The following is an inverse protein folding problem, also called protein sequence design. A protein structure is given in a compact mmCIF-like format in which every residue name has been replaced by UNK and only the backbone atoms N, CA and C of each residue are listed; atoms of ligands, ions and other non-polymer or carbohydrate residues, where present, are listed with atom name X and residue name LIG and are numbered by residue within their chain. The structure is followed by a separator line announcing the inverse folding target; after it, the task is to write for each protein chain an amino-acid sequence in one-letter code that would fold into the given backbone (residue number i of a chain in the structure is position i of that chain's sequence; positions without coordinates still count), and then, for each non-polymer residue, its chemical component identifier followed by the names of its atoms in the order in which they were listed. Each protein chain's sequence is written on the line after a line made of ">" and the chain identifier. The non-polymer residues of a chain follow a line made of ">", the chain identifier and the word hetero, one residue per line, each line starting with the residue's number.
data_IF_689635099249
#
_entry.id   IF_689635099249
#
_cell.length_a   1.000
_cell.length_b   1.000
_cell.length_c   1.000
_cell.angle_alpha   90.00
_cell.angle_beta   90.00
_cell.angle_gamma   90.00
#
_symmetry.space_group_name_H-M   'P 1'
#
loop_
_entity.id
_entity.type
_entity.pdbx_description
1 polymer ?
#
# COMPACT_ATOMS: atom_id res chain seq x y z
N UNK A 1 25.49 21.86 11.86
CA UNK A 1 23.84 22.44 11.71
C UNK A 1 23.67 22.11 10.23
N UNK A 2 23.12 21.70 9.96
CA UNK A 2 22.40 21.12 8.26
C UNK A 2 21.39 22.73 7.85
N UNK A 3 21.70 22.96 6.19
CA UNK A 3 20.85 23.70 6.14
C UNK A 3 19.06 23.87 6.67
N UNK A 4 19.00 22.64 6.25
CA UNK A 4 17.38 22.10 6.74
C UNK A 4 16.90 22.29 8.58
N UNK A 5 18.17 22.20 8.80
CA UNK A 5 17.75 22.63 10.34
C UNK A 5 17.64 23.96 10.23
N UNK A 6 18.55 24.53 10.34
CA UNK A 6 18.55 26.08 10.08
C UNK A 6 16.81 26.58 10.11
N UNK A 7 16.67 26.39 8.35
CA UNK A 7 15.52 26.33 7.59
C UNK A 7 14.23 25.98 8.88
N UNK A 8 14.41 25.18 9.69
CA UNK A 8 13.02 24.84 10.24
C UNK A 8 13.40 25.31 11.77
N UNK A 9 14.45 25.81 12.27
CA UNK A 9 14.42 26.79 13.30
C UNK A 9 13.73 28.22 13.05
N UNK A 10 13.93 28.76 11.90
CA UNK A 10 13.85 29.82 11.30
C UNK A 10 12.40 29.93 11.63
N UNK A 11 11.80 29.17 10.90
CA UNK A 11 9.89 28.97 10.71
C UNK A 11 9.85 28.56 12.12
N UNK A 12 9.68 27.64 13.01
CA UNK A 12 9.28 27.56 14.20
C UNK A 12 9.00 28.78 15.02
N UNK A 13 10.46 29.45 14.80
CA UNK A 13 10.71 30.90 15.47
C UNK A 13 9.90 32.15 15.10
N UNK A 14 9.02 32.08 14.11
CA UNK A 14 8.21 32.91 13.49
C UNK A 14 7.26 33.43 14.37
N UNK A 15 6.56 32.49 15.44
CA UNK A 15 5.76 32.83 16.32
C UNK A 15 6.79 33.44 17.66
N UNK A 16 6.52 35.16 17.84
CA UNK A 16 7.37 35.52 19.21
C UNK A 16 7.34 34.63 20.15
N UNK A 17 6.43 34.05 20.77
CA UNK A 17 5.69 33.70 22.05
C UNK A 17 6.37 32.07 22.48
N UNK A 18 7.27 31.55 20.79
CA UNK A 18 7.54 30.15 21.02
C UNK A 18 9.43 30.40 21.21
N UNK A 19 10.00 29.61 22.40
CA UNK A 19 10.99 29.21 22.37
C UNK A 19 11.62 28.13 22.03
N UNK A 20 12.72 27.85 21.23
CA UNK A 20 13.65 26.70 20.88
C UNK A 20 14.37 26.33 22.55
N UNK A 21 14.37 25.36 22.80
CA UNK A 21 14.69 25.14 24.76
C UNK A 21 15.56 24.13 24.00
N UNK A 22 15.66 22.80 23.28
CA UNK A 22 16.65 21.55 22.86
C UNK A 22 16.50 21.29 21.74
N UNK A 23 17.59 21.06 20.99
CA UNK A 23 17.42 20.45 19.73
C UNK A 23 18.14 19.16 19.72
N UNK A 24 17.33 17.88 19.21
CA UNK A 24 18.46 16.57 18.95
C UNK A 24 17.94 16.44 17.86
N UNK A 25 19.03 14.94 17.42
CA UNK A 25 18.97 14.40 16.11
C UNK A 25 19.28 12.92 16.39
N UNK A 26 18.37 12.27 15.75
CA UNK A 26 18.33 11.03 16.09
C UNK A 26 17.31 9.92 14.61
N UNK A 27 17.66 8.99 14.41
CA UNK A 27 17.27 8.44 13.51
C UNK A 27 16.37 7.25 13.88
N UNK A 28 15.29 6.84 12.92
CA UNK A 28 14.43 5.61 13.01
C UNK A 28 14.39 4.37 12.08
N UNK A 29 13.81 3.18 12.00
CA UNK A 29 14.75 2.24 11.54
C UNK A 29 13.26 2.17 10.63
N UNK A 30 13.41 1.70 9.40
CA UNK A 30 12.87 1.42 8.39
C UNK A 30 13.26 0.41 7.69
N UNK A 31 12.27 -1.03 7.89
CA UNK A 31 12.22 -2.40 7.47
C UNK A 31 12.05 -2.28 5.53
N UNK A 32 12.99 -2.96 4.77
CA UNK A 32 12.56 -3.21 3.51
C UNK A 32 12.27 -4.11 3.41
N UNK A 33 10.54 -4.55 2.91
CA UNK A 33 10.13 -5.84 2.68
C UNK A 33 9.81 -6.11 1.54
N UNK A 34 10.43 -7.00 0.54
CA UNK A 34 9.62 -7.65 -0.66
C UNK A 34 8.90 -8.36 -0.98
N UNK A 35 7.70 -8.11 -1.15
CA UNK A 35 6.68 -8.39 -1.63
C UNK A 35 6.42 -9.22 -3.29
N UNK A 36 5.98 -10.83 -3.22
CA UNK A 36 5.48 -10.70 -4.40
C UNK A 36 4.16 -10.96 -4.45
N UNK A 37 3.13 -10.79 -5.14
CA UNK A 37 1.88 -10.83 -4.92
C UNK A 37 1.31 -11.29 -6.47
N UNK A 38 -0.07 -11.60 -6.64
CA UNK A 38 -0.63 -12.17 -7.71
C UNK A 38 -1.94 -10.85 -7.97
N UNK A 39 -1.52 -10.34 -8.99
CA UNK A 39 -2.95 -9.02 -9.35
C UNK A 39 -3.63 -9.84 -10.18
N UNK A 40 -5.22 -9.13 -10.03
CA UNK A 40 -6.72 -9.71 -10.78
C UNK A 40 -7.03 -8.40 -11.08
N UNK A 41 -7.22 -8.28 -12.70
CA UNK A 41 -8.37 -7.17 -13.26
C UNK A 41 -9.64 -7.50 -12.41
N UNK A 42 -10.12 -6.39 -12.15
CA UNK A 42 -11.59 -7.05 -12.25
C UNK A 42 -12.12 -5.62 -13.05
N UNK A 43 -13.05 -6.18 -13.98
CA UNK A 43 -13.62 -4.90 -14.84
C UNK A 43 -15.21 -5.44 -14.87
N UNK A 44 -16.11 -4.43 -15.12
CA UNK A 44 -17.57 -4.58 -15.55
C UNK A 44 -17.81 -5.61 -16.96
N UNK A 45 -18.44 -6.61 -16.91
CA UNK A 45 -18.86 -7.54 -17.74
C UNK A 45 -19.03 -6.62 -18.88
N UNK A 46 -18.41 -7.35 -20.53
CA UNK A 46 -19.22 -6.87 -21.11
C UNK A 46 -21.24 -7.73 -21.61
N UNK A 47 -21.35 -6.72 -22.26
CA UNK A 47 -22.95 -7.55 -23.00
C UNK A 47 -22.60 -9.00 -23.48
N UNK A 48 -21.64 -9.12 -24.80
CA UNK A 48 -21.67 -10.63 -25.11
C UNK A 48 -21.25 -11.45 -24.24
N UNK A 49 -20.31 -11.29 -23.97
CA UNK A 49 -20.09 -12.27 -22.40
C UNK A 49 -20.84 -12.52 -21.54
N UNK A 50 -21.77 -12.10 -21.35
CA UNK A 50 -23.04 -12.04 -20.16
C UNK A 50 -23.55 -12.64 -21.09
N UNK A 51 -24.59 -12.38 -22.13
CA UNK A 51 -25.05 -13.24 -23.22
C UNK A 51 -24.58 -14.51 -23.77
N UNK A 52 -23.02 -14.72 -23.88
CA UNK A 52 -22.68 -16.78 -24.25
C UNK A 52 -22.92 -16.99 -22.48
N UNK A 53 -22.55 -16.58 -21.31
CA UNK A 53 -22.80 -17.46 -20.16
C UNK A 53 -24.04 -17.53 -19.85
N UNK A 54 -24.84 -16.91 -20.56
CA UNK A 54 -26.12 -16.99 -19.97
C UNK A 54 -26.70 -17.68 -21.04
N UNK A 55 -26.65 -18.14 -21.95
CA UNK A 55 -26.49 -18.66 -23.52
C UNK A 55 -26.28 -20.74 -22.64
N UNK A 56 -24.65 -20.43 -22.62
CA UNK A 56 -24.34 -21.67 -21.99
C UNK A 56 -25.06 -22.00 -20.71
N UNK A 57 -25.49 -21.58 -20.30
CA UNK A 57 -26.12 -21.67 -18.87
C UNK A 57 -27.67 -22.51 -18.63
N UNK A 58 -28.08 -22.18 -20.19
CA UNK A 58 -29.57 -22.22 -20.39
C UNK A 58 -29.55 -23.56 -21.11
N UNK A 59 -28.43 -23.69 -22.07
CA UNK A 59 -28.38 -24.87 -23.21
C UNK A 59 -27.30 -25.25 -23.59
N UNK A 60 -27.50 -26.90 -24.21
CA UNK A 60 -25.75 -27.06 -24.52
C UNK A 60 -25.39 -26.91 -25.42
N UNK A 61 -24.31 -26.66 -25.56
CA UNK A 61 -23.93 -26.07 -27.32
C UNK A 61 -22.44 -27.04 -27.48
N UNK A 62 -22.47 -27.75 -28.55
CA UNK A 62 -21.06 -28.39 -28.85
C UNK A 62 -20.07 -27.62 -29.62
N UNK A 63 -20.47 -26.83 -30.09
CA UNK A 63 -19.08 -25.82 -30.94
C UNK A 63 -19.44 -24.22 -30.58
N UNK A 64 -19.00 -23.41 -31.08
CA UNK A 64 -18.90 -22.09 -30.85
C UNK A 64 -19.27 -21.67 -32.42
N UNK A 65 -19.69 -22.15 -33.01
CA UNK A 65 -20.27 -22.35 -34.48
C UNK A 65 -22.12 -21.80 -34.07
N UNK A 66 -22.50 -23.08 -33.30
CA UNK A 66 -23.72 -23.05 -32.86
C UNK A 66 -24.08 -21.41 -31.70
N UNK A 67 -22.89 -21.51 -31.05
CA UNK A 67 -23.22 -19.62 -30.26
C UNK A 67 -23.18 -19.06 -30.83
N UNK A 68 -22.43 -18.89 -32.32
CA UNK A 68 -22.60 -17.73 -32.96
C UNK A 68 -23.69 -17.59 -33.78
N UNK A 69 -24.26 -18.66 -34.67
CA UNK A 69 -25.77 -18.69 -35.14
C UNK A 69 -26.33 -18.25 -34.07
N UNK A 70 -26.54 -18.58 -32.87
CA UNK A 70 -27.65 -18.06 -31.43
C UNK A 70 -27.55 -16.56 -31.66
N UNK A 71 -26.62 -15.94 -31.20
CA UNK A 71 -26.01 -14.84 -30.99
C UNK A 71 -26.13 -13.76 -32.03
N UNK A 72 -26.38 -14.37 -33.14
CA UNK A 72 -25.73 -13.47 -34.59
C UNK A 72 -24.32 -12.48 -34.62
N UNK A 73 -23.42 -13.17 -34.32
CA UNK A 73 -22.15 -12.75 -34.18
C UNK A 73 -20.79 -13.73 -35.09
N UNK A 74 -20.07 -12.67 -35.60
CA UNK A 74 -19.30 -13.43 -36.36
C UNK A 74 -18.55 -14.15 -35.40
N UNK A 75 -18.10 -15.79 -36.22
CA UNK A 75 -17.63 -17.31 -35.43
C UNK A 75 -16.20 -16.69 -34.85
N UNK A 76 -15.31 -16.21 -35.52
CA UNK A 76 -14.36 -16.24 -35.23
C UNK A 76 -14.18 -15.26 -33.67
N UNK A 77 -15.00 -14.06 -33.79
CA UNK A 77 -14.70 -13.35 -32.52
C UNK A 77 -15.66 -14.15 -31.19
N UNK A 78 -16.92 -14.94 -31.64
CA UNK A 78 -17.05 -15.69 -30.63
C UNK A 78 -15.83 -17.07 -29.67
N UNK A 79 -15.23 -17.71 -31.09
CA UNK A 79 -14.06 -18.11 -30.82
C UNK A 79 -13.73 -17.85 -29.75
N UNK A 80 -12.57 -16.44 -30.13
CA UNK A 80 -11.54 -15.81 -29.00
C UNK A 80 -12.35 -15.54 -28.15
N UNK A 81 -13.56 -15.16 -27.63
CA UNK A 81 -14.23 -15.01 -26.94
C UNK A 81 -14.37 -16.21 -25.76
N UNK A 82 -14.93 -17.36 -26.64
CA UNK A 82 -14.91 -18.79 -25.58
C UNK A 82 -13.57 -18.68 -25.57
N UNK A 83 -12.67 -19.11 -25.88
CA UNK A 83 -11.01 -19.34 -25.78
C UNK A 83 -10.73 -18.46 -24.88
N UNK A 84 -10.65 -17.48 -25.18
CA UNK A 84 -10.79 -16.51 -23.46
C UNK A 84 -11.19 -16.77 -22.08
N UNK A 85 -12.49 -17.09 -22.50
CA UNK A 85 -13.46 -17.55 -20.84
C UNK A 85 -12.81 -18.98 -20.41
N UNK A 86 -12.63 -19.68 -21.24
CA UNK A 86 -11.63 -20.83 -21.25
C UNK A 86 -10.72 -20.67 -20.31
N UNK A 87 -9.72 -20.12 -20.71
CA UNK A 87 -8.59 -19.38 -20.38
C UNK A 87 -8.53 -19.21 -18.78
N UNK A 88 -9.31 -18.41 -18.64
CA UNK A 88 -9.88 -17.63 -17.28
C UNK A 88 -10.85 -18.65 -16.21
N UNK A 89 -11.03 -19.59 -16.92
CA UNK A 89 -11.71 -20.66 -16.25
C UNK A 89 -13.30 -20.30 -16.01
N UNK A 90 -14.07 -19.44 -16.32
CA UNK A 90 -15.39 -19.26 -16.82
C UNK A 90 -16.28 -20.64 -17.65
N UNK A 91 -15.85 -20.87 -18.56
CA UNK A 91 -16.44 -22.14 -19.11
C UNK A 91 -15.44 -23.27 -19.50
N UNK A 92 -15.69 -24.48 -18.93
CA UNK A 92 -15.07 -25.51 -19.84
C UNK A 92 -15.92 -26.62 -20.70
N UNK A 93 -14.91 -27.08 -21.58
CA UNK A 93 -15.69 -28.32 -22.11
C UNK A 93 -15.66 -29.40 -21.60
N UNK A 94 -16.90 -29.79 -21.14
CA UNK A 94 -17.03 -31.39 -20.62
C UNK A 94 -17.96 -32.03 -21.18
N UNK A 95 -17.91 -33.64 -21.46
CA UNK A 95 -18.86 -34.01 -22.12
C UNK A 95 -19.10 -34.18 -23.28
N UNK A 96 -18.30 -33.06 -24.28
CA UNK A 96 -19.02 -32.83 -25.72
C UNK A 96 -19.66 -31.32 -25.62
N UNK A 97 -19.67 -30.88 -24.69
CA UNK A 97 -20.24 -29.14 -24.47
C UNK A 97 -20.06 -28.02 -23.52
N UNK A 98 -20.17 -27.00 -23.80
CA UNK A 98 -19.42 -26.04 -23.06
C UNK A 98 -20.28 -26.11 -21.93
N UNK A 99 -19.53 -25.75 -20.98
CA UNK A 99 -20.21 -25.80 -19.32
C UNK A 99 -19.53 -24.87 -18.35
N UNK A 100 -20.59 -23.69 -18.36
CA UNK A 100 -19.99 -22.76 -16.99
C UNK A 100 -19.66 -23.65 -16.09
N UNK A 101 -18.43 -22.79 -15.28
CA UNK A 101 -18.01 -23.05 -14.12
C UNK A 101 -18.42 -22.50 -12.82
N UNK A 102 -18.05 -23.33 -11.28
CA UNK A 102 -18.42 -21.86 -10.25
C UNK A 102 -17.99 -20.64 -10.41
N UNK A 103 -16.86 -20.37 -10.85
CA UNK A 103 -16.29 -19.09 -10.89
C UNK A 103 -17.35 -18.34 -11.81
N UNK A 104 -17.09 -18.69 -12.87
CA UNK A 104 -18.34 -18.62 -14.53
C UNK A 104 -19.69 -17.92 -14.03
N UNK A 105 -19.83 -18.64 -13.39
CA UNK A 105 -20.88 -18.56 -12.49
C UNK A 105 -21.41 -17.33 -11.41
N UNK A 106 -20.44 -17.19 -10.21
CA UNK A 106 -20.46 -16.28 -9.48
C UNK A 106 -20.45 -14.92 -10.53
N UNK A 107 -19.14 -14.36 -11.50
CA UNK A 107 -18.99 -13.84 -11.86
C UNK A 107 -20.24 -12.87 -12.72
N UNK A 108 -21.03 -14.04 -13.40
CA UNK A 108 -22.32 -13.33 -13.91
C UNK A 108 -23.29 -13.03 -13.16
N UNK A 109 -23.33 -13.59 -11.82
CA UNK A 109 -24.52 -13.01 -10.56
C UNK A 109 -23.69 -11.90 -10.51
N UNK A 110 -22.74 -11.39 -10.09
CA UNK A 110 -21.89 -10.51 -9.70
C UNK A 110 -21.90 -9.35 -10.89
N UNK A 111 -22.10 -9.51 -12.19
CA UNK A 111 -21.67 -8.57 -13.48
C UNK A 111 -20.69 -8.18 -13.35
N UNK A 112 -19.36 -9.00 -12.80
CA UNK A 112 -17.99 -8.44 -13.16
C UNK A 112 -17.40 -9.43 -13.91
N UNK A 113 -16.16 -9.62 -14.33
CA UNK A 113 -15.40 -9.82 -15.76
C UNK A 113 -13.46 -9.88 -14.48
N UNK A 114 -13.12 -11.07 -13.81
CA UNK A 114 -11.66 -10.99 -13.75
C UNK A 114 -10.82 -11.51 -14.01
N UNK A 115 -9.78 -11.02 -14.39
CA UNK A 115 -8.60 -11.74 -14.75
C UNK A 115 -7.44 -11.92 -14.32
N UNK A 116 -6.82 -13.37 -14.35
CA UNK A 116 -6.11 -13.39 -13.20
C UNK A 116 -4.51 -12.72 -13.72
N UNK A 117 -3.51 -11.83 -13.51
CA UNK A 117 -2.54 -11.29 -13.67
C UNK A 117 -1.63 -12.21 -13.63
N UNK A 118 -0.21 -11.68 -14.64
CA UNK A 118 1.20 -12.49 -13.96
C UNK A 118 1.67 -11.75 -12.48
N UNK A 119 2.57 -12.47 -11.80
CA UNK A 119 2.86 -12.54 -10.81
C UNK A 119 3.72 -10.91 -10.30
N UNK A 120 3.75 -9.88 -9.85
CA UNK A 120 4.53 -8.71 -9.80
C UNK A 120 5.04 -8.71 -8.23
N UNK A 121 6.49 -8.13 -8.81
CA UNK A 121 7.03 -7.28 -7.24
C UNK A 121 6.98 -6.06 -6.74
N UNK A 122 6.61 -6.23 -5.79
CA UNK A 122 6.67 -4.75 -5.38
C UNK A 122 8.16 -4.46 -3.74
N UNK A 123 8.45 -3.51 -3.83
CA UNK A 123 8.83 -3.08 -2.32
C UNK A 123 8.73 -1.76 -1.14
N UNK A 124 7.95 -2.75 -0.34
CA UNK A 124 7.78 -1.78 0.50
C UNK A 124 8.53 -1.16 1.51
N UNK A 125 7.92 -0.03 2.56
CA UNK A 125 8.31 0.07 3.81
C UNK A 125 7.71 0.65 4.95
N UNK A 126 8.39 -0.62 6.03
CA UNK A 126 7.63 -0.69 7.28
C UNK A 126 8.40 0.28 8.35
N UNK A 127 7.60 1.05 9.36
CA UNK A 127 8.60 1.47 10.21
C UNK A 127 8.04 1.14 11.40
N UNK A 128 8.64 0.46 12.81
CA UNK A 128 8.58 0.30 13.64
C UNK A 128 7.83 1.17 14.26
N UNK A 129 8.23 2.14 14.41
CA UNK A 129 8.23 3.79 14.98
C UNK A 129 6.30 3.59 15.08
N UNK A 130 5.80 3.75 13.46
CA UNK A 130 4.88 4.17 13.58
C UNK A 130 3.96 2.77 13.55
N UNK A 131 4.32 1.33 13.35
CA UNK A 131 3.38 0.00 12.89
C UNK A 131 2.75 -0.22 12.27
N UNK A 132 3.39 0.59 10.71
CA UNK A 132 2.28 0.48 9.39
C UNK A 132 3.76 0.68 8.47
N UNK A 133 3.27 0.33 7.41
CA UNK A 133 3.77 0.44 6.08
C UNK A 133 3.74 2.24 5.95
N UNK A 134 4.57 2.90 5.17
CA UNK A 134 5.00 3.90 4.70
C UNK A 134 4.96 3.95 3.28
N UNK A 135 3.96 5.31 2.52
CA UNK A 135 3.60 5.26 1.22
C UNK A 135 5.24 6.31 1.00
N UNK A 136 6.01 5.94 0.35
CA UNK A 136 7.40 6.63 0.17
C UNK A 136 8.42 5.97 -1.26
N UNK A 137 8.71 7.03 -1.52
CA UNK A 137 9.08 6.93 -3.14
C UNK A 137 10.90 5.95 -2.44
N UNK A 138 11.51 5.01 -3.26
CA UNK A 138 12.52 4.49 -3.30
C UNK A 138 13.96 5.67 -3.04
N UNK A 139 13.70 6.72 -3.86
CA UNK A 139 14.44 8.02 -4.13
C UNK A 139 14.48 8.63 -2.94
N UNK A 140 13.25 8.38 -1.72
CA UNK A 140 13.82 9.72 -0.51
C UNK A 140 14.78 8.71 0.43
N UNK A 141 14.75 7.27 0.36
CA UNK A 141 16.05 6.90 1.44
C UNK A 141 17.22 7.84 0.66
N UNK A 142 17.76 8.15 1.72
CA UNK A 142 19.02 8.64 1.61
C UNK A 142 20.04 7.34 2.30
N UNK A 143 21.37 7.55 1.65
CA UNK A 143 22.12 6.73 2.27
C UNK A 143 23.01 7.70 3.26
N UNK A 144 23.14 7.94 4.59
CA UNK A 144 24.30 8.25 5.67
C UNK A 144 25.18 8.10 5.80
N UNK A 145 26.04 8.54 5.77
CA UNK A 145 27.74 7.79 5.94
C UNK A 145 27.85 8.20 7.73
N UNK A 146 27.47 8.92 7.78
CA UNK A 146 27.05 8.87 10.00
C UNK A 146 26.33 9.42 10.21
N UNK A 147 24.97 7.91 10.76
CA UNK A 147 24.04 8.34 11.59
C UNK A 147 23.76 8.29 12.97
N UNK A 148 23.28 9.49 13.07
CA UNK A 148 22.55 9.68 14.86
C UNK A 148 22.52 8.38 15.71
N UNK A 149 22.27 8.40 16.60
CA UNK A 149 21.24 7.57 17.49
C UNK A 149 20.46 7.26 17.28
N UNK A 150 20.07 5.84 17.51
CA UNK A 150 18.78 5.47 17.30
C UNK A 150 17.72 5.79 18.21
N UNK A 151 16.21 5.81 17.80
CA UNK A 151 15.70 6.84 18.67
C UNK A 151 14.94 5.62 19.96
N UNK A 152 15.12 6.55 20.82
CA UNK A 152 15.44 5.87 22.51
C UNK A 152 13.61 4.87 22.65
N UNK A 153 12.35 5.06 21.75
CA UNK A 153 11.66 4.65 21.72
C UNK A 153 11.50 3.82 20.81
N UNK A 154 11.87 2.79 20.03
CA UNK A 154 11.80 1.90 19.25
C UNK A 154 11.52 0.88 19.57
N UNK A 155 10.51 0.00 19.43
CA UNK A 155 9.96 -1.21 19.68
C UNK A 155 10.41 -2.30 18.97
N UNK A 156 11.70 -3.17 19.92
CA UNK A 156 12.69 -3.97 19.37
C UNK A 156 12.27 -4.94 18.78
N UNK A 157 10.52 -5.52 19.60
CA UNK A 157 9.99 -6.91 18.57
C UNK A 157 9.73 -6.11 17.02
N UNK A 158 8.70 -5.15 16.83
CA UNK A 158 8.57 -4.63 16.01
C UNK A 158 9.93 -4.58 14.53
N UNK A 159 10.53 -3.90 15.37
CA UNK A 159 12.25 -3.66 14.72
C UNK A 159 12.49 -5.33 13.51
N UNK A 160 12.50 -6.38 14.37
CA UNK A 160 12.88 -7.98 14.21
C UNK A 160 11.81 -8.28 13.40
N UNK A 161 10.26 -7.56 13.37
CA UNK A 161 9.83 -8.67 12.67
C UNK A 161 9.94 -8.55 10.58
N UNK A 162 9.74 -9.94 10.68
CA UNK A 162 10.19 -10.46 9.71
C UNK A 162 8.62 -11.05 8.61
N UNK A 163 7.98 -10.98 9.88
CA UNK A 163 5.85 -11.74 9.12
C UNK A 163 5.29 -10.16 9.16
N UNK A 164 4.49 -10.26 8.46
CA UNK A 164 2.96 -9.02 8.39
C UNK A 164 1.94 -9.63 8.48
N UNK A 165 1.03 -9.09 8.42
CA UNK A 165 -0.31 -9.07 8.27
C UNK A 165 -0.73 -9.52 7.08
N UNK A 166 -1.37 -9.78 6.30
CA UNK A 166 -1.64 -9.97 4.70
C UNK A 166 -2.30 -8.64 4.35
N UNK A 167 -3.33 -8.26 5.22
CA UNK A 167 -4.23 -7.52 5.25
C UNK A 167 -3.05 -6.01 4.85
N UNK A 168 -2.38 -5.74 6.40
CA UNK A 168 -1.58 -4.56 6.19
C UNK A 168 -0.73 -4.44 4.30
N UNK A 169 -0.18 -5.73 4.43
CA UNK A 169 0.49 -5.54 3.06
C UNK A 169 -0.42 -5.42 1.82
N UNK A 170 -1.28 -5.57 1.39
CA UNK A 170 -2.42 -5.56 0.93
C UNK A 170 -2.61 -3.98 0.74
N UNK A 171 -3.28 -3.05 1.80
CA UNK A 171 -2.98 -1.73 1.85
C UNK A 171 -2.21 -1.09 1.34
N UNK A 172 -1.24 -1.36 1.88
CA UNK A 172 -0.13 -0.73 1.17
C UNK A 172 0.29 -0.74 -0.26
N UNK A 173 0.24 -1.95 -0.78
CA UNK A 173 0.09 -2.32 -2.38
C UNK A 173 -0.76 -1.48 -3.07
N UNK A 174 -2.34 -1.17 -2.23
CA UNK A 174 -3.56 -0.46 -3.02
C UNK A 174 -2.82 0.83 -2.98
N UNK A 175 -2.32 1.04 -2.45
CA UNK A 175 -1.99 2.67 -2.40
C UNK A 175 -1.39 3.21 -3.14
N UNK A 176 -0.65 2.30 -3.31
CA UNK A 176 0.38 2.58 -4.84
C UNK A 176 -0.09 1.95 -6.07
N UNK A 177 -1.53 1.54 -5.97
CA UNK A 177 -2.07 1.28 -7.12
C UNK A 177 -3.41 2.14 -7.82
N UNK A 178 -3.26 3.12 -7.21
CA UNK A 178 -4.90 4.01 -6.94
C UNK A 178 -4.72 4.82 -8.63
N UNK A 179 -4.20 4.71 -9.52
CA UNK A 179 -4.20 4.97 -10.79
C UNK A 179 -5.14 4.96 -12.17
N UNK A 180 -6.16 4.44 -11.32
CA UNK A 180 -7.35 4.00 -12.62
C UNK A 180 -8.49 4.58 -12.39
N UNK A 181 -9.14 5.07 -12.61
CA UNK A 181 -10.27 6.08 -12.33
C UNK A 181 -10.86 5.92 -13.69
N UNK A 182 -11.30 4.69 -13.62
CA UNK A 182 -11.97 3.59 -14.97
C UNK A 182 -13.06 2.03 -14.93
N UNK A 183 -13.28 1.74 -15.76
CA UNK A 183 -14.15 0.36 -15.57
C UNK A 183 -13.31 -0.83 -15.38
N UNK A 184 -12.08 -0.88 -14.99
CA UNK A 184 -11.19 -1.64 -14.68
C UNK A 184 -10.34 -1.29 -13.47
N UNK A 185 -10.64 -2.03 -12.51
CA UNK A 185 -9.59 -1.75 -11.37
C UNK A 185 -8.49 -3.33 -11.13
N UNK A 186 -7.19 -2.85 -10.73
CA UNK A 186 -6.83 -4.14 -10.12
C UNK A 186 -6.67 -3.93 -9.11
N UNK A 187 -6.91 -5.62 -8.67
CA UNK A 187 -7.01 -5.60 -7.04
C UNK A 187 -5.95 -6.83 -7.11
N UNK A 188 -5.43 -6.96 -5.30
CA UNK A 188 -4.60 -7.66 -5.16
C UNK A 188 -5.22 -9.30 -4.54
N UNK A 189 -5.16 -10.57 -5.57
CA UNK A 189 -5.93 -11.66 -5.29
C UNK A 189 -5.37 -12.53 -3.98
N UNK A 190 -4.00 -12.62 -4.15
CA UNK A 190 -3.65 -13.18 -3.09
C UNK A 190 -1.60 -12.36 -2.83
N UNK A 191 -1.06 -12.92 -1.67
CA UNK A 191 0.20 -12.37 -1.74
C UNK A 191 0.62 -14.12 -1.67
N UNK A 192 1.79 -13.86 -2.54
CA UNK A 192 2.66 -15.39 -2.87
C UNK A 192 3.84 -15.52 -1.94
N UNK A 193 4.38 -14.33 -1.44
CA UNK A 193 5.92 -14.32 -1.11
C UNK A 193 5.70 -13.14 -0.03
N UNK A 194 6.57 -13.30 0.81
CA UNK A 194 6.81 -11.76 2.03
C UNK A 194 8.51 -12.17 2.55
N UNK A 195 9.35 -11.16 1.95
CA UNK A 195 11.05 -11.11 2.22
C UNK A 195 11.07 -9.70 2.86
N UNK A 196 11.66 -10.05 3.95
CA UNK A 196 11.95 -8.63 5.46
C UNK A 196 13.31 -8.37 4.56
N UNK A 197 14.05 -7.72 4.11
CA UNK A 197 15.56 -7.41 3.91
C UNK A 197 16.05 -6.91 4.81
N UNK A 198 16.41 -5.65 4.47
CA UNK A 198 17.47 -4.74 5.58
C UNK A 198 16.58 -3.51 6.36
N UNK A 199 17.33 -3.51 7.38
CA UNK A 199 16.87 -2.01 8.10
C UNK A 199 17.70 -0.81 7.19
N UNK A 200 17.51 0.33 7.13
CA UNK A 200 17.35 1.28 6.52
C UNK A 200 17.21 2.51 7.89
N UNK A 201 17.98 3.09 8.50
CA UNK A 201 17.69 4.19 9.60
C UNK A 201 17.70 5.93 8.88
N UNK A 202 16.33 6.64 8.91
CA UNK A 202 16.11 7.40 8.38
C UNK A 202 16.15 8.73 9.47
N UNK A 203 16.77 9.75 9.49
CA UNK A 203 16.96 10.84 10.39
C UNK A 203 15.85 11.72 10.65
N UNK A 204 16.03 12.34 11.94
CA UNK A 204 14.72 13.19 12.34
C UNK A 204 15.28 13.69 13.11
N UNK A 205 14.86 15.43 12.93
CA UNK A 205 15.35 16.44 13.93
C UNK A 205 14.08 16.59 14.89
N UNK A 206 14.31 16.66 16.35
CA UNK A 206 13.93 17.25 17.39
C UNK A 206 13.88 18.32 17.59
N UNK A 207 12.81 19.27 17.61
CA UNK A 207 12.77 20.44 18.67
C UNK A 207 11.64 20.62 19.47
N UNK A 208 12.75 20.59 20.41
CA UNK A 208 11.33 21.28 22.10
C UNK A 208 11.76 22.49 22.02
N UNK A 209 10.31 22.87 22.59
CA UNK A 209 9.48 23.98 22.31
C UNK A 209 9.00 24.47 23.44
N UNK A 210 9.20 25.66 23.78
CA UNK A 210 7.98 26.24 25.22
C UNK A 210 7.49 27.56 25.02
N UNK A 211 5.85 27.39 24.69
CA UNK A 211 5.07 28.92 24.32
C UNK A 211 4.72 29.46 25.58
N UNK A 212 5.80 30.96 25.64
CA UNK A 212 5.44 31.38 27.05
C UNK A 212 4.07 31.75 27.06
N UNK A 213 2.84 31.83 25.73
CA UNK A 213 1.85 31.97 26.39
C UNK A 213 0.70 31.03 26.92
N UNK A 214 0.72 30.25 26.55
CA UNK A 214 0.11 29.15 27.14
C UNK A 214 0.72 28.27 28.36
N UNK A 215 2.43 28.71 28.71
CA UNK A 215 2.72 28.22 29.49
C UNK A 215 2.91 26.60 29.68
N UNK A 216 3.68 26.20 28.27
CA UNK A 216 3.45 24.85 27.49
C UNK A 216 4.63 24.62 27.22
N UNK A 217 5.29 23.51 27.11
CA UNK A 217 6.41 22.68 26.73
C UNK A 217 6.08 21.51 25.84
N UNK A 218 6.46 21.30 24.36
CA UNK A 218 5.88 20.38 23.71
C UNK A 218 7.44 20.35 22.69
N UNK A 219 6.92 19.12 21.71
CA UNK A 219 7.83 18.74 20.86
C UNK A 219 7.67 19.11 19.28
N UNK A 220 8.26 19.13 18.44
CA UNK A 220 8.62 19.16 17.02
C UNK A 220 9.42 18.66 16.37
N UNK A 221 8.79 17.68 15.82
CA UNK A 221 9.68 16.38 14.90
C UNK A 221 9.75 16.57 13.33
N UNK A 222 10.72 16.90 12.84
CA UNK A 222 10.86 16.45 11.53
C UNK A 222 11.15 15.41 10.77
N UNK A 223 10.65 14.15 9.94
CA UNK A 223 11.02 13.18 9.55
C UNK A 223 11.39 13.85 7.79
N UNK A 224 13.04 13.34 7.79
CA UNK A 224 13.46 13.09 7.17
C UNK A 224 12.65 12.85 5.69
N UNK A 225 12.53 11.53 5.97
CA UNK A 225 11.71 10.46 4.74
C UNK A 225 10.83 11.16 3.91
N UNK A 226 9.84 11.50 5.17
CA UNK A 226 8.79 12.48 4.06
C UNK A 226 8.72 14.19 4.22
N UNK A 227 9.58 14.19 4.47
CA UNK A 227 10.11 15.78 4.05
C UNK A 227 9.12 16.27 4.83
N UNK A 228 8.53 15.88 6.02
CA UNK A 228 7.24 16.82 7.08
C UNK A 228 7.52 16.84 8.36
N UNK A 229 6.26 17.28 8.90
CA UNK A 229 6.39 17.39 10.42
C UNK A 229 5.56 15.83 10.89
N UNK A 230 6.04 15.11 11.84
CA UNK A 230 5.87 13.62 12.47
C UNK A 230 4.72 13.95 13.24
N UNK A 231 3.61 14.06 13.47
CA UNK A 231 2.53 14.54 14.25
C UNK A 231 2.36 12.63 15.21
N UNK A 232 2.71 11.52 14.96
CA UNK A 232 2.64 10.52 15.49
C UNK A 232 3.77 10.33 17.04
N UNK A 233 5.37 10.67 16.21
CA UNK A 233 6.35 10.93 16.81
C UNK A 233 6.22 11.64 17.65
N UNK A 234 6.08 13.01 17.35
CA UNK A 234 5.40 14.43 18.18
C UNK A 234 4.30 13.91 19.52
N UNK A 235 3.72 13.35 19.09
CA UNK A 235 2.53 13.10 20.33
C UNK A 235 2.96 11.67 21.48
N UNK A 236 3.92 11.01 20.68
CA UNK A 236 4.32 9.67 21.42
C UNK A 236 5.82 10.37 22.53
N UNK A 237 6.13 11.52 21.87
CA UNK A 237 7.65 12.11 22.84
C UNK A 237 7.01 12.81 24.13
N UNK A 238 5.84 13.27 23.03
CA UNK A 238 4.83 14.38 24.64
C UNK A 238 4.48 13.47 25.74
N UNK A 239 3.81 12.91 25.24
CA UNK A 239 3.03 12.02 26.57
C UNK A 239 4.31 11.24 27.15
N UNK A 240 5.55 10.73 26.87
CA UNK A 240 6.32 9.98 27.78
C UNK A 240 7.49 11.48 28.27
N UNK A 241 7.85 12.62 28.07
CA UNK A 241 8.71 12.91 28.14
C UNK A 241 7.89 14.85 29.08
N UNK A 242 6.91 15.28 28.28
CA UNK A 242 6.58 16.57 28.69
C UNK A 242 6.87 17.21 29.77
N UNK A 243 6.79 16.11 31.07
CA UNK A 243 6.95 16.38 32.44
C UNK A 243 8.15 16.34 32.75
N UNK A 244 9.65 15.75 32.01
CA UNK A 244 10.77 15.54 32.16
C UNK A 244 11.14 16.94 31.55
N UNK A 245 10.61 17.71 30.42
CA UNK A 245 11.30 19.10 29.88
C UNK A 245 10.75 19.85 30.91
N UNK A 246 9.16 19.83 31.47
CA UNK A 246 9.27 20.88 31.82
C UNK A 246 9.95 21.45 33.72
N UNK A 247 10.28 19.89 33.83
CA UNK A 247 11.31 20.20 35.43
C UNK A 247 12.59 20.47 34.69
N UNK A 248 13.02 20.67 33.79
CA UNK A 248 14.60 20.30 33.07
C UNK A 248 14.79 21.84 32.94
N UNK A 249 13.70 22.67 32.44
CA UNK A 249 14.16 23.86 31.60
C UNK A 249 13.19 24.97 32.15
N UNK A 250 12.45 24.76 32.81
CA UNK A 250 11.42 25.52 33.51
C UNK A 250 11.57 25.92 34.99
#
# INVERSE_FOLDING_TARGET
>A
MSKLQQRLMRELQQNRNIKIIKTAEWCIPIRTVDVAYKPMRRSTMDVLMTMLLLSIKEADFASTQELSELLLVDPLFIEDLVSLMIRVNLVQHEAGFYRITTKGQQQLEQGIFEEELDIETATLYFSPCHQSFLSIKTEDIEEYDDLPQLYRYVDQEAEQQEQFEESLIITALQEETDETAGTSQKIIAAIEQVEAKQINDSPCLEFVLYNQEQDMVYVRVWNTLWNQWDKQLEQQLTDKEQLQWREQYL
#
